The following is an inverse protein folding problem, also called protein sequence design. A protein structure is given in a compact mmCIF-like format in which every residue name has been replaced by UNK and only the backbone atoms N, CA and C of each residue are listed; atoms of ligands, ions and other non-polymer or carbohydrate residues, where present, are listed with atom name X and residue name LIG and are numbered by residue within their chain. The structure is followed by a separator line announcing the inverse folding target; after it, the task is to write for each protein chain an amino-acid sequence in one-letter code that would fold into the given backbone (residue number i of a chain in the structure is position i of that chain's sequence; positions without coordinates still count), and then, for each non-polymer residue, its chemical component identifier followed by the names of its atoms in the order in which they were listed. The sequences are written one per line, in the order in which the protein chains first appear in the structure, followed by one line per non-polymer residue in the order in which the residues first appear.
data_IF_463356533856
#
_entry.id   IF_463356533856
#
_cell.length_a   1.000
_cell.length_b   1.000
_cell.length_c   1.000
_cell.angle_alpha   90.00
_cell.angle_beta   90.00
_cell.angle_gamma   90.00
#
_symmetry.space_group_name_H-M   'P 1'
#
loop_
_entity.id
_entity.type
_entity.pdbx_description
1 polymer ?
#
# COMPACT_ATOMS: atom_id res chain seq x y z
N UNK A 1 58.60 -39.27 -15.19
CA UNK A 1 57.62 -38.54 -14.33
C UNK A 1 56.74 -37.59 -15.02
N UNK A 2 55.72 -37.67 -15.86
CA UNK A 2 54.82 -36.44 -16.25
C UNK A 2 53.77 -36.38 -15.76
N UNK A 3 53.49 -37.25 -14.89
CA UNK A 3 51.55 -36.94 -14.10
C UNK A 3 51.43 -35.45 -13.70
N UNK A 4 52.50 -35.02 -12.93
CA UNK A 4 52.12 -33.96 -11.68
C UNK A 4 51.59 -32.95 -13.06
N UNK A 5 52.05 -32.26 -13.79
CA UNK A 5 51.76 -30.90 -14.68
C UNK A 5 49.82 -31.13 -15.20
N UNK A 6 49.82 -32.41 -15.42
CA UNK A 6 48.03 -32.45 -15.66
C UNK A 6 47.14 -31.93 -14.55
N UNK A 7 47.21 -32.46 -13.51
CA UNK A 7 46.68 -32.11 -11.99
C UNK A 7 46.49 -30.91 -11.76
N UNK A 8 47.67 -29.94 -12.24
CA UNK A 8 47.80 -28.53 -11.66
C UNK A 8 46.98 -28.31 -12.91
N UNK A 9 47.06 -28.59 -14.09
CA UNK A 9 45.73 -27.98 -14.70
C UNK A 9 44.72 -28.15 -14.64
N UNK A 10 44.50 -29.34 -14.14
CA UNK A 10 43.02 -29.66 -14.04
C UNK A 10 42.41 -28.86 -12.78
N UNK A 11 43.44 -28.81 -11.67
CA UNK A 11 42.78 -27.80 -10.54
C UNK A 11 42.52 -26.54 -11.17
N UNK A 12 43.44 -25.70 -12.13
CA UNK A 12 43.48 -24.46 -12.12
C UNK A 12 42.21 -24.26 -13.30
N UNK A 13 41.96 -25.20 -13.82
CA UNK A 13 40.11 -25.30 -14.74
C UNK A 13 39.00 -25.61 -13.58
N UNK A 14 39.24 -26.18 -13.21
CA UNK A 14 37.77 -26.51 -11.84
C UNK A 14 38.12 -25.27 -10.96
N UNK A 15 39.09 -24.85 -10.67
CA UNK A 15 38.77 -23.46 -9.63
C UNK A 15 38.46 -22.05 -10.64
N UNK A 16 39.17 -22.05 -11.74
CA UNK A 16 38.17 -20.99 -12.46
C UNK A 16 36.74 -20.92 -12.60
N UNK A 17 35.98 -22.24 -12.87
CA UNK A 17 34.67 -22.80 -13.32
C UNK A 17 34.04 -22.71 -11.94
N UNK A 18 34.59 -22.49 -11.14
CA UNK A 18 34.15 -22.54 -9.55
C UNK A 18 33.86 -20.84 -9.12
N UNK A 19 34.69 -20.20 -9.41
CA UNK A 19 34.85 -18.72 -9.23
C UNK A 19 33.41 -18.04 -10.02
N UNK A 20 33.28 -18.84 -11.15
CA UNK A 20 32.41 -17.58 -12.47
C UNK A 20 31.23 -18.54 -11.92
N UNK A 21 31.13 -19.87 -11.30
CA UNK A 21 29.68 -20.27 -11.08
C UNK A 21 29.17 -18.99 -9.71
N UNK A 22 30.05 -18.67 -8.36
CA UNK A 22 30.14 -18.41 -7.94
C UNK A 22 29.55 -16.78 -8.10
N UNK A 23 30.41 -16.11 -8.93
CA UNK A 23 29.92 -14.91 -9.51
C UNK A 23 28.73 -14.68 -9.86
N UNK A 24 28.33 -15.73 -10.75
CA UNK A 24 27.33 -15.65 -11.64
C UNK A 24 25.65 -16.12 -10.36
N UNK A 25 26.20 -16.79 -9.41
CA UNK A 25 25.08 -17.01 -8.66
C UNK A 25 24.94 -15.78 -7.71
N UNK A 26 26.39 -14.88 -7.02
CA UNK A 26 25.56 -14.02 -6.40
C UNK A 26 24.73 -12.72 -7.21
N UNK A 27 25.34 -12.59 -8.45
CA UNK A 27 24.39 -11.95 -9.09
C UNK A 27 22.96 -11.79 -9.41
N UNK A 28 23.11 -13.11 -9.74
CA UNK A 28 21.53 -13.41 -9.29
C UNK A 28 20.68 -13.30 -8.33
N UNK A 29 21.46 -13.38 -7.33
CA UNK A 29 21.32 -13.40 -5.54
C UNK A 29 21.20 -11.85 -5.03
N UNK A 30 21.67 -11.20 -5.93
CA UNK A 30 22.02 -9.81 -5.62
C UNK A 30 20.63 -8.76 -6.53
N UNK A 31 20.92 -9.79 -7.89
CA UNK A 31 19.14 -9.28 -9.03
C UNK A 31 18.28 -9.10 -7.69
N UNK A 32 18.01 -10.82 -7.53
CA UNK A 32 16.89 -11.15 -7.10
C UNK A 32 16.67 -10.40 -5.58
N UNK A 33 17.49 -9.61 -4.39
CA UNK A 33 17.35 -9.09 -3.19
C UNK A 33 17.33 -7.56 -4.00
N UNK A 34 17.57 -6.57 -5.03
CA UNK A 34 17.16 -6.07 -5.25
C UNK A 34 16.32 -5.50 -5.69
N UNK A 35 15.44 -6.28 -6.36
CA UNK A 35 13.83 -6.68 -7.14
C UNK A 35 13.15 -6.77 -5.46
N UNK A 36 13.23 -5.58 -5.01
CA UNK A 36 13.06 -5.63 -3.46
C UNK A 36 11.10 -6.16 -3.19
N UNK A 37 10.78 -6.23 -4.33
CA UNK A 37 9.00 -6.62 -4.24
C UNK A 37 8.70 -6.86 -5.54
N UNK A 38 8.22 -8.52 -4.89
CA UNK A 38 6.91 -9.11 -5.42
C UNK A 38 5.91 -8.25 -5.99
N UNK A 39 5.34 -7.19 -5.63
CA UNK A 39 4.07 -6.61 -5.47
C UNK A 39 4.13 -5.80 -6.72
N UNK A 40 2.83 -6.13 -7.25
CA UNK A 40 2.09 -5.61 -8.50
C UNK A 40 2.59 -4.40 -8.91
N UNK A 41 2.93 -3.30 -8.15
CA UNK A 41 3.20 -1.82 -8.24
C UNK A 41 4.45 -1.59 -8.75
N UNK A 42 5.57 -2.45 -8.22
CA UNK A 42 6.65 -2.44 -8.83
C UNK A 42 6.86 -3.20 -9.93
N UNK A 43 6.16 -3.44 -10.28
CA UNK A 43 6.20 -3.96 -12.03
C UNK A 43 5.21 -2.60 -12.99
N UNK A 44 4.61 -2.03 -12.48
CA UNK A 44 4.06 -1.04 -13.12
C UNK A 44 5.29 -0.03 -13.39
N UNK A 45 5.37 0.34 -14.80
CA UNK A 45 6.30 1.86 -14.56
C UNK A 45 5.03 2.86 -14.92
N UNK A 46 5.65 4.02 -14.67
CA UNK A 46 4.99 5.26 -15.32
C UNK A 46 5.81 5.99 -16.76
N UNK A 47 5.53 5.91 -17.44
CA UNK A 47 6.06 6.53 -18.87
C UNK A 47 5.46 8.27 -19.23
N UNK A 48 6.15 9.08 -19.60
CA UNK A 48 6.17 10.44 -19.80
C UNK A 48 6.06 10.82 -21.68
N UNK A 49 5.80 11.59 -21.93
CA UNK A 49 5.10 12.41 -23.16
C UNK A 49 6.09 12.02 -24.10
N UNK A 50 7.52 11.81 -23.90
CA UNK A 50 8.47 11.25 -24.91
C UNK A 50 9.06 9.60 -25.02
N UNK A 51 8.19 8.76 -23.93
CA UNK A 51 7.98 7.65 -24.04
C UNK A 51 9.32 7.05 -22.45
N UNK A 52 9.75 7.69 -22.27
CA UNK A 52 11.44 7.28 -21.00
C UNK A 52 9.96 6.74 -19.89
N UNK A 53 10.43 5.70 -18.83
CA UNK A 53 10.17 5.53 -17.74
C UNK A 53 10.50 6.40 -16.58
N UNK A 54 9.36 6.76 -15.96
CA UNK A 54 9.96 7.69 -14.49
C UNK A 54 9.26 6.97 -13.46
N UNK A 55 10.01 7.43 -12.01
CA UNK A 55 10.09 6.79 -11.09
C UNK A 55 8.94 7.20 -10.50
N UNK A 56 8.85 8.32 -10.80
CA UNK A 56 7.53 9.46 -10.27
C UNK A 56 6.31 9.31 -10.72
N UNK A 57 5.17 8.91 -10.18
CA UNK A 57 3.97 8.92 -10.01
C UNK A 57 3.34 10.32 -11.05
N UNK A 58 3.13 10.14 -11.65
CA UNK A 58 2.00 11.87 -12.23
C UNK A 58 1.21 12.36 -11.39
N UNK A 59 1.52 13.83 -11.59
CA UNK A 59 1.08 14.70 -10.44
C UNK A 59 -0.94 14.43 -10.49
N UNK A 60 -1.52 14.04 -9.39
CA UNK A 60 -3.17 14.02 -9.80
C UNK A 60 -3.44 15.54 -9.91
N UNK A 61 -3.82 15.50 -11.30
CA UNK A 61 -4.87 16.59 -11.52
C UNK A 61 -5.36 16.92 -10.89
N UNK A 62 -5.68 17.91 -9.82
CA UNK A 62 -7.26 17.89 -8.64
C UNK A 62 -8.12 19.10 -9.64
N UNK A 63 -8.59 18.53 -10.49
CA UNK A 63 -9.92 19.21 -11.25
C UNK A 63 -10.41 19.93 -10.03
N UNK A 64 -10.43 21.61 -9.72
CA UNK A 64 -11.56 21.83 -8.59
C UNK A 64 -12.81 22.06 -9.20
N UNK A 65 -13.56 20.71 -8.96
CA UNK A 65 -14.81 21.52 -9.22
C UNK A 65 -15.78 22.85 -8.39
N UNK A 66 -16.02 23.91 -9.28
CA UNK A 66 -16.35 24.89 -8.72
C UNK A 66 -18.01 24.63 -8.15
N UNK A 67 -18.14 23.98 -6.74
CA UNK A 67 -19.69 23.56 -6.64
C UNK A 67 -20.11 25.28 -6.01
N UNK A 68 -20.92 25.90 -6.98
CA UNK A 68 -22.00 26.95 -6.22
C UNK A 68 -23.49 26.71 -5.18
N UNK A 69 -22.84 26.91 -4.21
CA UNK A 69 -24.14 26.27 -3.21
C UNK A 69 -25.05 27.36 -3.11
N UNK A 70 -25.98 27.49 -3.87
CA UNK A 70 -27.16 28.50 -3.61
C UNK A 70 -28.06 27.62 -2.64
N UNK A 71 -27.86 28.45 -1.28
CA UNK A 71 -28.75 28.44 -0.01
C UNK A 71 -30.05 28.59 -0.10
N UNK A 72 -30.94 27.22 0.13
CA UNK A 72 -32.10 27.24 -0.13
C UNK A 72 -32.90 27.56 1.08
N UNK A 73 -33.46 28.81 1.13
CA UNK A 73 -33.71 28.81 2.75
C UNK A 73 -35.15 27.96 2.69
N UNK A 74 -35.22 27.22 3.49
CA UNK A 74 -36.47 26.40 4.36
C UNK A 74 -37.09 27.42 5.25
N UNK A 75 -38.08 27.46 4.91
CA UNK A 75 -39.37 28.25 6.14
C UNK A 75 -39.85 27.13 7.09
N UNK A 76 -38.96 27.03 8.44
CA UNK A 76 -39.44 26.25 9.36
C UNK A 76 -41.14 27.06 9.83
N UNK A 77 -42.05 26.01 10.03
CA UNK A 77 -43.35 26.79 10.85
C UNK A 77 -43.48 27.27 12.22
N UNK A 78 -43.76 28.19 12.53
CA UNK A 78 -44.17 28.59 13.84
C UNK A 78 -44.70 27.47 14.86
N UNK A 79 -44.50 27.35 15.86
CA UNK A 79 -44.47 26.50 16.72
C UNK A 79 -45.65 27.33 17.48
N UNK A 80 -47.31 26.69 17.60
CA UNK A 80 -48.07 27.60 18.59
C UNK A 80 -47.94 26.32 19.82
N UNK A 81 -47.63 27.32 21.31
CA UNK A 81 -47.70 26.59 22.38
C UNK A 81 -49.19 27.06 22.66
N UNK A 82 -50.04 25.97 23.15
CA UNK A 82 -51.05 25.93 23.99
C UNK A 82 -51.16 25.05 25.31
N UNK A 83 -50.77 24.91 26.08
CA UNK A 83 -51.00 24.82 27.41
C UNK A 83 -51.52 23.19 28.09
N UNK A 84 -51.00 22.41 29.00
CA UNK A 84 -51.26 21.67 29.98
C UNK A 84 -52.91 21.31 30.55
N UNK A 85 -52.61 19.79 31.02
CA UNK A 85 -53.12 19.33 31.83
C UNK A 85 -53.05 18.12 32.03
N UNK A 86 -53.69 17.39 33.22
CA UNK A 86 -53.78 15.91 33.57
C UNK A 86 -52.99 14.86 32.99
N UNK A 87 -51.93 14.32 34.39
CA UNK A 87 -52.39 13.39 35.68
C UNK A 87 -52.33 12.41 35.63
N UNK A 88 -51.64 11.65 36.45
CA UNK A 88 -51.54 10.03 37.21
C UNK A 88 -51.52 9.04 36.34
N UNK A 89 -50.46 7.99 36.37
CA UNK A 89 -50.13 6.90 37.48
C UNK A 89 -48.51 6.44 36.93
N UNK A 90 -48.27 6.68 38.14
CA UNK A 90 -47.72 5.74 39.16
C UNK A 90 -46.80 4.17 38.60
N UNK A 91 -45.69 3.99 39.41
CA UNK A 91 -44.87 3.33 39.71
C UNK A 91 -44.45 2.23 38.75
N UNK A 92 -43.06 1.76 38.23
CA UNK A 92 -41.93 1.56 40.04
C UNK A 92 -40.65 0.72 39.49
N UNK A 93 -39.73 1.42 40.28
CA UNK A 93 -38.67 0.97 41.09
C UNK A 93 -37.38 -0.09 39.93
N UNK A 94 -36.42 0.70 40.09
CA UNK A 94 -35.24 -0.63 40.05
C UNK A 94 -34.61 -1.72 39.05
N UNK A 95 -33.53 -1.54 38.67
CA UNK A 95 -32.80 -2.48 39.40
C UNK A 95 -31.17 -1.94 38.50
N UNK A 96 -29.83 -1.75 38.80
CA UNK A 96 -28.90 -1.80 38.72
C UNK A 96 -28.07 -2.99 37.96
N UNK A 97 -26.98 -3.04 37.48
CA UNK A 97 -26.27 -3.87 36.67
C UNK A 97 -26.43 -5.07 36.11
N UNK A 98 -25.49 -5.64 34.92
CA UNK A 98 -24.96 -6.61 34.78
C UNK A 98 -23.37 -6.27 34.11
N UNK A 99 -22.71 -6.10 34.24
CA UNK A 99 -21.30 -6.47 33.12
C UNK A 99 -21.18 -7.80 33.04
N UNK A 100 -20.99 -8.70 31.55
CA UNK A 100 -19.82 -9.23 31.58
C UNK A 100 -19.77 -9.38 29.91
#
# INVERSE_FOLDING_TARGET
MARSNNSFIKKQKADKKSKIRKEKLQKKVEKTKSSTSNDIDSMIAYVDEYGNIVDERPEPVVVKKSITFNKKVVSEPKKVTTETKNATESTNNNNINNNN
#
